data_IF_234829304205
#
_entry.id   IF_234829304205
#
_cell.length_a   1.000
_cell.length_b   1.000
_cell.length_c   1.000
_cell.angle_alpha   90.00
_cell.angle_beta   90.00
_cell.angle_gamma   90.00
#
_symmetry.space_group_name_H-M   'P 1'
#
loop_
_entity.id
_entity.type
_entity.pdbx_description
1 polymer ?
#
# COMPACT_ATOMS: atom_id res chain seq x y z
N UNK A 1 3.28 25.86 -16.17
CA UNK A 1 2.70 24.78 -14.94
C UNK A 1 3.28 23.98 -14.16
N UNK A 2 3.54 24.49 -13.21
CA UNK A 2 4.81 24.34 -11.88
C UNK A 2 4.08 23.03 -11.94
N UNK A 3 5.60 21.92 -11.76
CA UNK A 3 5.28 20.40 -11.22
C UNK A 3 5.17 21.15 -9.74
N UNK A 4 3.93 20.60 -9.11
CA UNK A 4 4.20 21.18 -7.86
C UNK A 4 5.03 19.48 -6.64
N UNK A 5 6.23 20.21 -6.20
CA UNK A 5 6.99 19.05 -5.44
C UNK A 5 6.45 19.00 -4.47
N UNK A 6 6.02 17.93 -3.77
CA UNK A 6 6.03 17.30 -2.08
C UNK A 6 6.58 18.18 -1.25
N UNK A 7 7.88 18.82 -0.88
CA UNK A 7 8.48 20.08 -0.28
C UNK A 7 7.25 20.46 0.32
N UNK A 8 6.93 21.73 -1.06
CA UNK A 8 5.73 23.08 -0.87
C UNK A 8 4.76 22.54 -0.36
N UNK A 9 4.03 21.16 -0.22
CA UNK A 9 2.74 21.29 0.02
C UNK A 9 3.56 20.33 1.66
N UNK A 10 4.53 20.59 2.47
CA UNK A 10 4.45 20.06 3.76
C UNK A 10 5.04 21.49 4.61
N UNK A 11 4.97 22.62 3.64
CA UNK A 11 5.44 23.93 4.20
C UNK A 11 4.10 24.21 3.94
N UNK A 12 2.95 24.14 2.96
CA UNK A 12 1.69 24.20 3.14
C UNK A 12 0.69 23.92 4.15
N UNK A 13 1.18 22.50 4.58
CA UNK A 13 0.11 22.38 5.80
C UNK A 13 0.65 22.65 7.27
N UNK A 14 1.63 23.33 7.36
CA UNK A 14 2.27 23.97 8.42
C UNK A 14 1.33 25.63 8.69
N UNK A 15 0.98 25.98 7.62
CA UNK A 15 0.54 27.37 6.96
C UNK A 15 -0.81 26.85 6.58
N UNK A 16 -1.58 26.18 6.38
CA UNK A 16 -3.07 26.03 5.50
C UNK A 16 -4.07 26.06 6.63
N UNK A 17 -5.05 27.08 6.72
CA UNK A 17 -6.13 27.32 7.06
C UNK A 17 -7.08 26.73 6.31
N UNK A 18 -6.57 25.36 5.44
CA UNK A 18 -7.66 24.97 4.34
C UNK A 18 -8.82 23.80 5.53
N UNK A 19 -9.98 24.58 5.57
CA UNK A 19 -11.05 23.14 5.91
C UNK A 19 -10.95 21.72 5.05
N UNK A 20 -10.91 20.71 5.65
CA UNK A 20 -10.77 19.36 4.90
C UNK A 20 -11.58 19.35 3.91
N UNK A 21 -11.33 19.01 2.55
CA UNK A 21 -11.94 19.03 1.18
C UNK A 21 -13.36 17.76 1.81
N UNK A 22 -14.67 17.90 1.70
CA UNK A 22 -15.57 17.16 1.85
C UNK A 22 -15.22 15.80 0.65
N UNK A 23 -15.37 14.53 1.28
CA UNK A 23 -15.17 13.82 0.53
C UNK A 23 -16.10 13.38 -0.97
N UNK A 24 -15.85 13.81 -2.48
CA UNK A 24 -17.10 13.75 -3.12
C UNK A 24 -17.37 12.57 -3.39
N UNK A 25 -18.38 12.20 -3.88
CA UNK A 25 -19.34 11.09 -4.26
C UNK A 25 -18.60 10.27 -5.61
N UNK A 26 -18.51 8.92 -5.09
CA UNK A 26 -17.54 7.94 -6.54
C UNK A 26 -18.52 8.56 -8.02
N UNK A 27 -19.78 9.31 -8.07
CA UNK A 27 -20.44 9.46 -8.83
C UNK A 27 -19.51 10.49 -10.10
N UNK A 28 -18.37 11.19 -9.36
CA UNK A 28 -17.49 12.12 -10.19
C UNK A 28 -16.68 11.25 -11.03
N UNK A 29 -16.37 10.22 -10.53
CA UNK A 29 -15.57 9.35 -11.85
C UNK A 29 -16.50 9.41 -13.00
N UNK A 30 -17.12 9.49 -13.27
CA UNK A 30 -17.66 9.67 -14.78
C UNK A 30 -17.33 11.03 -15.08
N UNK A 31 -16.72 11.65 -14.40
CA UNK A 31 -16.14 13.26 -15.05
C UNK A 31 -14.75 13.19 -14.61
N UNK A 32 -13.94 13.10 -15.31
CA UNK A 32 -12.39 13.03 -14.92
C UNK A 32 -11.81 14.75 -15.01
N UNK A 33 -12.53 15.87 -15.33
CA UNK A 33 -11.66 16.88 -15.49
C UNK A 33 -12.45 17.63 -14.67
N UNK A 34 -13.42 17.30 -13.44
CA UNK A 34 -14.38 18.04 -12.38
C UNK A 34 -13.62 16.99 -11.30
N UNK A 35 -13.21 15.34 -10.97
CA UNK A 35 -11.89 15.09 -10.32
C UNK A 35 -11.05 15.55 -10.02
N UNK A 36 -9.84 16.10 -11.44
CA UNK A 36 -8.93 16.55 -11.58
C UNK A 36 -9.03 17.40 -10.70
N UNK A 37 -9.53 18.79 -11.14
CA UNK A 37 -9.72 19.77 -10.51
C UNK A 37 -10.80 20.17 -9.34
N UNK A 38 -10.96 19.38 -8.81
CA UNK A 38 -11.75 19.14 -7.52
C UNK A 38 -11.44 18.82 -6.31
N UNK A 39 -11.09 17.25 -6.13
CA UNK A 39 -10.46 16.48 -5.29
C UNK A 39 -8.36 16.52 -5.50
N UNK A 40 -8.42 16.28 -7.31
CA UNK A 40 -7.24 16.08 -7.48
C UNK A 40 -6.79 14.30 -7.07
N UNK A 41 -5.83 14.22 -7.14
CA UNK A 41 -4.95 13.05 -6.94
C UNK A 41 -4.10 13.11 -5.87
N UNK A 42 -4.17 13.59 -4.96
CA UNK A 42 -3.41 13.50 -3.61
C UNK A 42 -4.11 12.22 -3.15
N UNK A 43 -5.34 12.15 -2.28
CA UNK A 43 -5.78 11.52 -2.04
C UNK A 43 -6.62 10.55 -2.71
N UNK A 44 -6.84 9.43 -2.20
CA UNK A 44 -7.71 8.28 -2.78
C UNK A 44 -9.44 8.38 -3.03
N UNK A 45 -10.30 8.64 -3.86
CA UNK A 45 -11.86 8.11 -3.12
C UNK A 45 -11.84 6.96 -2.22
N UNK A 46 -12.80 7.08 -1.37
CA UNK A 46 -12.93 5.96 -0.53
C UNK A 46 -14.07 5.17 -1.29
N UNK A 47 -13.99 3.49 -1.51
CA UNK A 47 -14.18 2.61 -2.27
C UNK A 47 -15.88 2.20 -1.28
N UNK A 48 -16.69 2.60 -1.84
CA UNK A 48 -17.95 2.09 -1.53
C UNK A 48 -18.92 0.99 -2.47
N UNK A 49 -19.16 -0.45 -1.93
CA UNK A 49 -19.95 -1.28 -2.44
C UNK A 49 -20.70 -0.72 -2.76
N UNK A 50 -21.15 -0.62 -4.41
CA UNK A 50 -22.36 -0.95 -4.84
C UNK A 50 -22.77 0.35 -5.92
N UNK A 51 -21.93 1.37 -5.37
CA UNK A 51 -21.78 2.73 -6.16
C UNK A 51 -21.34 3.01 -7.37
N UNK A 52 -20.62 2.14 -7.78
CA UNK A 52 -19.20 2.18 -8.85
C UNK A 52 -19.25 0.90 -9.00
N UNK A 53 -19.06 0.48 -10.84
CA UNK A 53 -18.59 -0.41 -11.22
C UNK A 53 -17.01 -1.06 -10.70
N UNK A 54 -17.15 -2.42 -10.47
CA UNK A 54 -15.44 -2.34 -10.28
C UNK A 54 -14.42 -2.41 -11.11
N UNK A 55 -14.95 -2.52 -12.32
CA UNK A 55 -13.79 -2.12 -13.53
C UNK A 55 -13.48 -1.05 -13.97
N UNK A 56 -14.57 0.31 -13.01
CA UNK A 56 -14.24 1.47 -13.30
C UNK A 56 -13.34 2.08 -12.18
N UNK A 57 -13.53 1.54 -11.11
CA UNK A 57 -12.71 1.93 -9.94
C UNK A 57 -11.62 1.55 -9.49
N UNK A 58 -11.50 0.25 -10.36
CA UNK A 58 -9.60 -0.55 -10.72
C UNK A 58 -9.22 1.00 -12.22
N UNK A 59 -10.22 1.32 -12.75
CA UNK A 59 -9.61 2.10 -13.90
C UNK A 59 -8.74 3.54 -13.58
N UNK A 60 -9.93 4.23 -12.16
CA UNK A 60 -9.56 4.80 -11.47
C UNK A 60 -8.11 5.03 -10.60
N UNK A 61 -7.87 3.75 -10.10
CA UNK A 61 -6.59 3.20 -9.47
C UNK A 61 -5.30 2.94 -10.44
N UNK A 62 -5.51 2.72 -11.48
CA UNK A 62 -4.51 2.60 -12.64
C UNK A 62 -3.96 4.07 -12.63
N UNK A 63 -5.20 5.34 -12.92
CA UNK A 63 -4.96 6.60 -13.26
C UNK A 63 -4.12 7.52 -12.03
N UNK A 64 -4.79 6.81 -11.07
CA UNK A 64 -4.08 7.37 -9.81
C UNK A 64 -2.58 7.00 -9.32
N UNK A 65 -2.38 6.01 -9.53
CA UNK A 65 -1.14 5.36 -9.68
C UNK A 65 -0.13 5.77 -10.86
N UNK A 66 -0.23 6.42 -11.96
CA UNK A 66 0.06 7.23 -13.08
C UNK A 66 0.27 8.29 -12.63
N UNK A 67 -0.42 8.97 -12.37
CA UNK A 67 -0.16 10.51 -11.83
C UNK A 67 0.60 10.23 -10.08
N UNK A 68 0.77 9.48 -10.01
CA UNK A 68 1.57 9.46 -8.61
C UNK A 68 2.94 8.01 -8.70
N UNK A 69 3.72 7.76 -9.74
CA UNK A 69 4.86 7.51 -10.21
C UNK A 69 5.47 7.18 -9.25
N UNK A 70 5.96 8.36 -8.93
CA UNK A 70 7.15 9.39 -8.27
C UNK A 70 7.16 9.07 -6.60
N UNK A 71 5.62 8.57 -6.29
CA UNK A 71 5.24 8.97 -4.73
C UNK A 71 5.57 7.62 -3.79
N UNK A 72 6.54 6.74 -4.49
CA UNK A 72 7.10 5.46 -3.57
C UNK A 72 8.34 6.26 -3.42
N UNK A 73 9.09 6.45 -4.16
CA UNK A 73 10.12 7.55 -3.69
C UNK A 73 10.13 8.14 -2.72
N UNK A 74 9.32 9.06 -2.94
CA UNK A 74 9.02 10.48 -1.93
C UNK A 74 8.93 9.80 -0.87
N UNK A 75 7.95 9.11 -0.84
CA UNK A 75 7.24 8.37 0.95
C UNK A 75 8.68 7.84 1.57
N UNK A 76 9.52 7.13 0.91
CA UNK A 76 10.95 6.75 1.45
C UNK A 76 12.09 7.69 1.65
N UNK A 77 11.61 9.02 1.57
CA UNK A 77 12.75 9.62 0.62
C UNK A 77 12.46 10.78 2.09
N UNK A 78 11.23 10.96 2.53
CA UNK A 78 10.95 11.80 3.95
C UNK A 78 11.15 10.93 5.33
N UNK A 79 11.82 9.76 5.44
CA UNK A 79 11.81 9.04 5.92
C UNK A 79 13.71 9.72 6.53
N UNK A 80 14.55 10.04 5.59
CA UNK A 80 15.25 9.89 5.17
C UNK A 80 16.08 11.39 5.10
N UNK A 81 15.65 12.81 6.14
CA UNK A 81 16.21 14.22 5.66
C UNK A 81 17.98 14.60 4.97
N UNK A 82 18.57 13.77 5.41
CA UNK A 82 20.11 13.50 4.95
C UNK A 82 20.42 13.27 2.85
N UNK A 83 18.84 12.68 2.80
CA UNK A 83 19.09 12.97 1.27
C UNK A 83 18.83 13.81 0.66
N UNK A 84 18.05 14.64 1.61
CA UNK A 84 17.52 16.27 0.65
C UNK A 84 18.55 16.92 -0.12
N UNK A 85 19.85 17.05 0.09
CA UNK A 85 20.91 17.55 -0.36
C UNK A 85 21.65 17.10 -1.69
N UNK A 86 20.90 16.14 -2.27
CA UNK A 86 21.04 15.48 -3.34
C UNK A 86 19.81 15.19 -4.13
N UNK A 87 19.45 15.52 -5.08
CA UNK A 87 18.09 15.22 -5.32
C UNK A 87 17.94 13.40 -5.57
N UNK A 88 16.77 13.04 -5.96
CA UNK A 88 16.23 11.76 -5.90
C UNK A 88 17.28 10.94 -6.84
N UNK A 89 18.20 10.01 -6.14
CA UNK A 89 19.15 9.08 -7.11
C UNK A 89 18.66 8.06 -7.37
N UNK A 90 19.45 8.17 -9.13
CA UNK A 90 18.73 7.75 -10.59
C UNK A 90 18.52 6.63 -10.60
N UNK A 91 19.80 6.16 -9.40
CA UNK A 91 19.34 4.15 -9.20
C UNK A 91 18.99 3.78 -7.67
N UNK A 92 18.26 4.42 -7.58
CA UNK A 92 16.97 4.44 -6.41
C UNK A 92 16.28 3.07 -6.66
N UNK A 93 17.26 1.78 -5.88
CA UNK A 93 16.59 0.58 -5.68
C UNK A 93 15.68 0.56 -5.22
N UNK A 94 14.07 1.25 -4.98
CA UNK A 94 12.47 1.32 -4.08
C UNK A 94 12.64 0.27 -3.48
N UNK A 95 12.70 -0.78 -3.51
CA UNK A 95 12.09 -2.11 -3.19
C UNK A 95 13.40 -2.29 -1.96
N UNK A 96 14.40 -2.43 -2.38
CA UNK A 96 15.67 -2.51 -1.46
C UNK A 96 15.03 -1.50 0.08
N UNK A 97 15.53 -0.08 -0.30
CA UNK A 97 15.26 1.26 0.06
C UNK A 97 13.54 0.91 1.23
N UNK A 98 12.61 0.24 0.24
CA UNK A 98 11.41 0.59 1.46
C UNK A 98 11.50 -0.79 2.32
N UNK A 99 12.38 -2.13 2.37
CA UNK A 99 12.34 -3.55 2.69
C UNK A 99 13.42 -2.80 3.78
N UNK A 100 15.11 -2.26 3.67
CA UNK A 100 15.54 -1.49 5.13
C UNK A 100 14.56 -0.83 5.84
N UNK A 101 13.98 0.21 5.48
CA UNK A 101 12.83 0.90 5.97
C UNK A 101 11.60 0.38 7.03
N UNK A 102 11.03 -0.94 6.25
CA UNK A 102 10.02 -1.27 6.87
C UNK A 102 10.68 -2.34 8.10
N UNK A 103 11.72 -3.24 8.02
CA UNK A 103 12.99 -3.56 8.90
C UNK A 103 12.90 -2.56 10.04
N UNK A 104 13.16 -1.50 10.09
CA UNK A 104 13.19 -0.77 11.25
C UNK A 104 12.31 -0.23 11.94
N UNK A 105 10.94 0.16 11.04
CA UNK A 105 9.47 0.40 11.75
C UNK A 105 9.18 -0.90 12.53
N UNK A 106 9.22 -1.49 11.76
CA UNK A 106 8.72 -2.90 12.44
C UNK A 106 9.46 -3.22 13.53
N UNK A 107 11.32 -3.13 14.02
CA UNK A 107 11.78 -3.43 14.93
C UNK A 107 11.49 -1.88 16.30
N UNK A 108 11.15 -0.48 15.91
CA UNK A 108 10.82 -0.10 16.14
C UNK A 108 9.37 0.03 16.72
N UNK A 109 8.38 -0.64 16.35
CA UNK A 109 7.04 -0.78 17.00
C UNK A 109 6.83 -2.38 17.92
N UNK A 110 7.96 -3.41 17.71
CA UNK A 110 8.20 -4.25 18.65
C UNK A 110 9.14 -4.08 19.64
N UNK A 111 9.79 -2.85 19.37
CA UNK A 111 10.52 -2.23 20.66
C UNK A 111 9.47 -1.66 22.06
N UNK A 112 8.35 -1.18 21.73
CA UNK A 112 7.24 -0.13 22.62
C UNK A 112 7.01 -1.38 23.38
N UNK A 113 6.88 -0.82 25.00
CA UNK A 113 7.01 -1.32 26.10
C UNK A 113 5.25 -1.95 26.69
N UNK A 114 5.06 -2.81 25.40
CA UNK A 114 3.24 -3.59 25.89
C UNK A 114 2.31 -2.68 25.62
N UNK A 115 1.77 -2.44 24.02
CA UNK A 115 0.02 -2.87 24.26
C UNK A 115 -0.49 -3.96 22.97
N UNK A 116 0.86 -4.65 22.14
CA UNK A 116 0.39 -5.41 21.10
C UNK A 116 0.17 -6.80 21.50
N UNK A 117 -0.49 -7.58 20.42
CA UNK A 117 -0.86 -8.56 21.02
C UNK A 117 -0.01 -10.03 20.32
N UNK A 118 0.05 -11.44 20.92
CA UNK A 118 0.64 -11.99 20.24
C UNK A 118 0.84 -12.51 18.77
N UNK A 119 -0.55 -12.10 18.29
CA UNK A 119 -1.08 -11.99 16.72
C UNK A 119 -0.04 -11.19 16.10
N UNK A 120 0.09 -9.75 16.66
CA UNK A 120 0.54 -8.76 16.06
C UNK A 120 2.34 -8.50 16.04
N UNK A 121 2.65 -9.06 17.16
CA UNK A 121 4.20 -9.63 17.26
C UNK A 121 4.18 -10.91 16.20
N UNK A 122 3.50 -12.12 15.65
CA UNK A 122 3.56 -12.99 14.91
C UNK A 122 3.69 -12.02 13.53
N UNK A 123 3.19 -11.32 13.08
CA UNK A 123 2.66 -10.67 11.97
C UNK A 123 3.81 -9.67 11.45
N UNK A 124 4.48 -8.89 12.45
CA UNK A 124 5.27 -8.37 12.58
C UNK A 124 6.74 -9.41 12.04
N UNK A 125 6.75 -10.37 12.89
CA UNK A 125 7.76 -11.13 12.50
C UNK A 125 7.81 -11.58 10.81
N UNK A 126 6.85 -11.79 10.32
CA UNK A 126 6.79 -12.39 9.21
C UNK A 126 7.50 -11.70 8.33
N UNK A 127 6.66 -10.42 8.52
CA UNK A 127 6.76 -9.29 7.75
C UNK A 127 8.54 -8.71 7.78
N UNK A 128 9.31 -8.71 9.17
CA UNK A 128 10.49 -8.48 9.36
C UNK A 128 11.23 -9.67 8.33
N UNK A 129 10.73 -10.98 7.75
CA UNK A 129 11.55 -11.72 7.58
C UNK A 129 11.66 -11.88 5.86
N UNK A 130 10.17 -11.32 5.60
CA UNK A 130 10.06 -11.02 4.26
C UNK A 130 10.58 -9.73 3.47
N UNK A 131 10.68 -8.71 4.51
CA UNK A 131 11.71 -7.86 4.24
C UNK A 131 13.16 -8.28 3.85
N UNK A 132 13.59 -8.66 4.84
CA UNK A 132 15.04 -8.99 5.24
C UNK A 132 15.44 -10.47 3.69
N UNK A 133 14.27 -11.31 3.50
CA UNK A 133 14.61 -12.03 2.33
C UNK A 133 15.06 -10.97 0.86
N UNK A 134 13.57 -10.19 0.54
CA UNK A 134 13.48 -9.13 -0.73
C UNK A 134 14.76 -8.36 -0.21
N UNK A 135 15.24 -7.67 0.67
CA UNK A 135 17.00 -6.90 0.64
C UNK A 135 17.73 -7.91 0.50
N UNK A 136 18.08 -8.93 0.66
CA UNK A 136 19.15 -9.99 0.26
C UNK A 136 19.02 -10.61 -1.00
N UNK A 137 17.86 -10.91 -1.71
CA UNK A 137 17.89 -11.56 -3.20
C UNK A 137 18.12 -11.09 -4.35
N UNK A 138 17.32 -9.92 -4.20
CA UNK A 138 17.56 -9.12 -5.14
C UNK A 138 16.16 -9.07 -6.12
N UNK A 139 15.12 -10.20 -5.99
CA UNK A 139 14.17 -10.65 -6.50
C UNK A 139 12.73 -10.04 -6.44
N UNK A 140 12.66 -8.89 -7.01
CA UNK A 140 11.36 -7.58 -6.95
C UNK A 140 10.19 -8.35 -7.56
N UNK A 141 9.70 -8.11 -6.91
CA UNK A 141 8.19 -8.25 -6.74
C UNK A 141 7.50 -6.52 -7.05
N UNK A 142 6.95 -6.33 -8.35
CA UNK A 142 6.47 -4.90 -8.45
C UNK A 142 5.86 -4.07 -7.17
N UNK A 143 5.21 -5.24 -6.42
CA UNK A 143 4.42 -4.71 -5.07
C UNK A 143 5.62 -4.21 -4.38
N UNK A 144 6.36 -4.88 -4.43
CA UNK A 144 7.21 -4.97 -3.39
C UNK A 144 7.75 -3.75 -2.23
N UNK A 145 8.18 -2.81 -3.26
CA UNK A 145 8.27 -0.87 -3.03
C UNK A 145 6.51 -0.59 -2.75
N UNK A 146 5.69 -0.71 -3.14
CA UNK A 146 4.47 -0.25 -2.37
C UNK A 146 4.19 -0.31 -1.59
N UNK A 147 4.11 -1.72 -1.00
CA UNK A 147 3.56 -2.56 -0.22
C UNK A 147 4.50 -2.78 1.16
N UNK A 148 5.71 -2.53 0.79
CA UNK A 148 6.84 -2.08 2.22
C UNK A 148 6.56 -0.62 2.72
N UNK A 149 6.28 0.06 1.76
CA UNK A 149 5.76 1.66 2.26
C UNK A 149 4.52 1.63 2.98
N UNK A 150 3.86 1.20 2.48
CA UNK A 150 1.99 1.05 2.99
C UNK A 150 2.39 0.20 4.48
N UNK A 151 3.49 -0.53 4.34
CA UNK A 151 3.10 -1.37 6.00
C UNK A 151 4.36 -0.38 6.67
N UNK A 152 5.29 0.14 6.32
CA UNK A 152 5.99 1.10 7.02
C UNK A 152 5.40 2.41 7.72
N UNK A 153 4.30 3.15 6.58
CA UNK A 153 3.84 4.17 7.21
C UNK A 153 2.41 3.28 8.52
N UNK A 154 1.55 2.68 7.99
CA UNK A 154 0.82 1.31 9.29
C UNK A 154 1.84 1.55 10.39
N UNK A 155 3.05 0.83 10.43
CA UNK A 155 3.71 0.68 11.50
C UNK A 155 3.97 1.82 12.18
N UNK A 156 4.08 2.99 11.52
CA UNK A 156 4.62 4.66 12.26
C UNK A 156 3.19 4.93 12.79
N UNK A 157 2.38 5.05 12.00
CA UNK A 157 0.76 5.30 12.90
C UNK A 157 0.51 4.36 14.26
N UNK A 158 1.05 3.15 13.96
CA UNK A 158 0.60 2.48 15.24
C UNK A 158 1.65 2.59 16.52
N UNK A 159 2.57 3.43 15.92
CA UNK A 159 3.85 3.88 17.20
C UNK A 159 3.03 5.15 18.18
N UNK A 160 2.07 5.84 16.90
CA UNK A 160 1.84 7.10 17.10
C UNK A 160 0.74 6.86 18.13
N UNK A 161 -0.92 5.74 17.74
CA UNK A 161 -1.61 5.54 18.10
C UNK A 161 -1.35 4.72 19.68
N UNK A 162 -0.07 3.74 19.79
CA UNK A 162 0.42 3.49 21.31
C UNK A 162 0.55 4.56 22.12
N UNK A 163 0.95 5.40 21.65
CA UNK A 163 1.48 6.18 22.56
C UNK A 163 0.00 7.50 23.09
N UNK A 164 -0.61 7.47 22.35
CA UNK A 164 -1.77 8.29 22.68
C UNK A 164 -3.01 7.65 24.36
N UNK A 165 -3.67 8.46 24.46
CA UNK A 165 -3.75 8.31 25.75
C UNK A 165 -5.56 7.53 26.05
N UNK A 166 -5.86 7.14 24.58
CA UNK A 166 -7.52 6.74 24.25
C UNK A 166 -6.95 4.70 24.84
N UNK A 167 -8.06 4.28 23.82
CA UNK A 167 -7.58 2.93 23.55
C UNK A 167 -7.10 2.48 22.37
N UNK A 168 -6.19 2.23 21.83
CA UNK A 168 -5.98 2.25 20.23
C UNK A 168 -6.12 1.12 19.80
N UNK A 169 -6.90 -0.29 20.59
CA UNK A 169 -7.13 -1.40 20.36
C UNK A 169 -7.54 -1.64 18.36
N UNK A 170 -8.64 -0.86 18.49
CA UNK A 170 -9.32 -1.64 17.55
C UNK A 170 -8.67 -0.55 16.03
N UNK A 171 -8.27 0.48 16.16
CA UNK A 171 -7.24 0.76 15.65
C UNK A 171 -5.88 0.27 14.81
N UNK A 172 -4.90 -0.48 16.03
CA UNK A 172 -4.55 -1.37 15.96
C UNK A 172 -4.59 -2.37 15.13
N UNK A 173 -5.31 -2.92 15.66
CA UNK A 173 -6.28 -4.20 14.68
C UNK A 173 -6.25 -4.18 13.42
N UNK A 174 -7.08 -2.82 12.87
CA UNK A 174 -7.18 -2.79 11.85
C UNK A 174 -6.05 -1.75 10.64
N UNK A 175 -4.43 -1.62 11.34
CA UNK A 175 -3.66 -1.44 10.51
C UNK A 175 -2.84 -2.51 10.70
N UNK A 176 -2.96 -3.58 11.44
CA UNK A 176 -2.56 -5.11 11.44
C UNK A 176 -3.17 -5.88 10.08
N UNK A 177 -4.43 -5.55 10.08
CA UNK A 177 -5.17 -5.99 8.89
C UNK A 177 -4.85 -5.64 7.52
N UNK A 178 -4.74 -3.97 7.45
CA UNK A 178 -3.95 -3.86 6.07
C UNK A 178 -2.57 -3.83 5.97
N UNK A 179 -1.72 -3.77 7.04
CA UNK A 179 -0.35 -4.12 7.16
C UNK A 179 -0.13 -6.00 6.63
N UNK A 180 -1.12 -6.68 6.97
CA UNK A 180 -1.37 -8.15 6.41
C UNK A 180 -1.53 -8.46 4.75
N UNK A 181 -2.72 -7.47 5.05
CA UNK A 181 -2.88 -7.57 2.96
C UNK A 181 -1.61 -6.83 2.79
N UNK A 182 -1.59 -6.08 1.98
CA UNK A 182 0.04 -5.65 1.73
C UNK A 182 0.55 -6.90 1.76
N UNK A 183 1.05 -7.38 2.67
CA UNK A 183 1.72 -8.62 2.80
C UNK A 183 1.91 -9.62 1.81
N UNK A 184 0.28 -10.16 2.10
CA UNK A 184 -0.18 -11.01 1.02
C UNK A 184 -0.32 -11.26 -0.45
N UNK A 185 -0.59 -10.10 -0.68
CA UNK A 185 -0.35 -9.12 -2.09
C UNK A 185 0.93 -9.46 -2.89
N UNK A 186 1.33 -9.12 -2.08
CA UNK A 186 3.24 -8.83 -2.10
C UNK A 186 3.69 -10.08 -2.38
N UNK A 187 3.08 -10.99 -1.34
CA UNK A 187 3.39 -12.70 -2.08
C UNK A 187 2.75 -13.29 -3.30
N UNK A 188 1.59 -12.75 -3.96
CA UNK A 188 1.37 -13.12 -5.06
C UNK A 188 1.71 -12.85 -6.55
N UNK A 189 2.35 -13.89 -7.18
CA UNK A 189 3.05 -13.68 -8.45
C UNK A 189 2.09 -13.78 -9.92
N UNK A 190 1.47 -12.09 -9.83
CA UNK A 190 0.56 -11.71 -10.80
C UNK A 190 1.89 -10.56 -11.67
N UNK A 191 1.32 -10.43 -12.77
CA UNK A 191 1.79 -9.66 -13.98
C UNK A 191 1.66 -7.93 -13.61
N UNK A 192 2.35 -7.38 -13.89
CA UNK A 192 2.49 -5.95 -13.83
C UNK A 192 1.18 -4.91 -13.99
N UNK A 193 0.40 -5.57 -14.87
CA UNK A 193 -0.93 -4.57 -15.41
C UNK A 193 -1.64 -4.83 -14.16
N UNK A 194 -1.75 -6.57 -13.71
CA UNK A 194 -3.03 -6.67 -12.71
C UNK A 194 -2.91 -6.32 -11.38
N UNK A 195 -1.26 -5.94 -11.27
CA UNK A 195 -0.69 -5.26 -9.93
C UNK A 195 -1.16 -4.20 -9.47
N UNK A 196 -0.90 -3.33 -10.63
CA UNK A 196 -1.60 -1.59 -10.79
C UNK A 196 -2.58 -1.28 -9.55
N UNK A 197 -3.31 -1.92 -9.58
CA UNK A 197 -4.56 -1.75 -8.59
C UNK A 197 -3.97 -1.66 -7.50
N UNK A 198 -3.50 -3.00 -6.96
CA UNK A 198 -3.05 -2.85 -5.51
C UNK A 198 -1.69 -2.15 -5.18
N UNK A 199 -0.67 -1.61 -6.08
CA UNK A 199 0.58 -0.87 -6.01
C UNK A 199 -0.29 0.39 -5.45
N UNK A 200 -1.38 0.86 -6.41
CA UNK A 200 -1.93 2.12 -6.22
C UNK A 200 -2.82 2.39 -4.73
N UNK A 201 -3.62 1.28 -4.29
CA UNK A 201 -4.16 1.13 -3.10
C UNK A 201 -2.91 0.89 -1.99
N UNK A 202 -2.01 0.14 -2.12
CA UNK A 202 -0.48 0.30 -0.97
C UNK A 202 -0.31 1.82 -0.71
N UNK A 203 -0.06 2.69 -1.49
CA UNK A 203 0.71 4.05 -1.95
C UNK A 203 -0.45 4.95 -1.24
N UNK A 204 -1.95 4.39 -1.63
CA UNK A 204 -3.12 5.58 -1.27
C UNK A 204 -3.05 5.30 0.37
N UNK A 205 -2.96 4.40 0.75
CA UNK A 205 -2.88 3.86 2.52
C UNK A 205 -2.00 4.24 3.22
N UNK A 206 -0.78 4.10 2.28
CA UNK A 206 0.69 4.47 2.89
C UNK A 206 0.54 6.23 3.54
N UNK A 207 -0.19 6.46 2.08
CA UNK A 207 -0.11 8.66 2.34
C UNK A 207 -1.71 8.50 3.26
N UNK A 208 -2.75 8.16 3.92
CA UNK A 208 -3.43 8.14 4.24
C UNK A 208 -2.85 7.71 6.13
N UNK A 209 -2.37 6.64 5.90
CA UNK A 209 -1.49 6.86 7.35
C UNK A 209 -0.57 7.76 7.96
N UNK A 210 0.30 8.27 6.83
CA UNK A 210 0.92 9.40 7.11
C UNK A 210 0.27 10.41 7.55
N UNK A 211 -0.66 10.81 6.69
CA UNK A 211 -2.09 12.22 7.44
C UNK A 211 -2.46 11.95 8.69
N UNK A 212 -3.21 10.58 9.21
CA UNK A 212 -3.42 10.06 10.00
C UNK A 212 -2.83 10.79 11.16
N UNK A 213 -1.55 9.79 10.81
CA UNK A 213 -0.16 9.81 12.00
C UNK A 213 -0.22 11.49 12.47
N UNK A 214 -0.07 12.38 11.46
CA UNK A 214 -0.01 13.87 11.71
C UNK A 214 -0.44 14.74 12.00
N UNK A 215 -2.36 14.24 12.09
CA UNK A 215 -3.35 14.15 12.76
C UNK A 215 -2.82 14.25 14.05
N UNK A 216 -3.09 12.82 15.03
CA UNK A 216 -2.77 12.73 15.79
C UNK A 216 -1.47 13.28 16.77
N UNK A 217 -0.85 13.72 15.75
CA UNK A 217 0.35 14.55 16.35
C UNK A 217 -0.49 16.03 16.74
N UNK A 218 -1.47 16.92 16.17
CA UNK A 218 -1.97 18.19 16.46
C UNK A 218 -2.78 18.18 17.66
N UNK A 219 -2.82 19.07 18.73
CA UNK A 219 -3.65 19.14 19.88
C UNK A 219 -4.84 19.98 19.62
N UNK A 220 -5.62 20.13 18.23
CA UNK A 220 -6.82 20.83 17.87
C UNK A 220 -7.71 20.32 18.12
N UNK A 221 -9.18 21.03 17.96
CA UNK A 221 -10.33 19.99 17.89
C UNK A 221 -10.76 19.78 16.30
N UNK A 222 -10.26 20.23 15.73
CA UNK A 222 -10.27 19.87 14.15
C UNK A 222 -9.76 18.64 14.03
N UNK A 223 -8.73 17.95 14.40
CA UNK A 223 -7.82 17.10 14.79
C UNK A 223 -8.63 15.88 14.19
N UNK A 224 -9.84 15.79 14.74
CA UNK A 224 -10.67 14.65 15.06
C UNK A 224 -11.67 14.62 14.15
N UNK A 225 -11.91 15.58 13.35
CA UNK A 225 -12.68 15.62 12.01
C UNK A 225 -11.90 14.59 10.55
N UNK A 226 -10.69 15.77 10.85
CA UNK A 226 -9.49 15.38 9.87
C UNK A 226 -8.96 13.66 9.94
N UNK A 227 -9.06 13.23 11.33
CA UNK A 227 -8.66 11.64 11.12
C UNK A 227 -9.97 11.01 10.99
N UNK A 228 -11.18 11.27 10.92
CA UNK A 228 -12.07 10.78 10.37
C UNK A 228 -12.31 10.50 9.21
N UNK A 229 -12.15 11.55 8.56
CA UNK A 229 -11.72 11.68 7.27
C UNK A 229 -10.18 10.71 6.58
N UNK A 230 -9.54 10.61 7.61
CA UNK A 230 -8.57 9.48 7.10
C UNK A 230 -8.89 8.48 7.15
N UNK A 231 -9.94 7.51 8.40
CA UNK A 231 -10.36 6.32 8.42
C UNK A 231 -11.29 6.02 7.55
N UNK A 232 -11.73 7.01 6.80
CA UNK A 232 -12.97 6.56 5.96
C UNK A 232 -12.14 6.45 4.64
N UNK A 233 -11.33 7.18 4.24
CA UNK A 233 -10.07 6.85 2.82
C UNK A 233 -9.89 5.41 3.49
N UNK A 234 -8.87 5.02 4.35
CA UNK A 234 -8.67 3.78 4.55
C UNK A 234 -9.28 2.33 4.70
N UNK A 235 -10.66 2.97 5.25
CA UNK A 235 -11.57 2.01 5.45
C UNK A 235 -11.85 1.32 4.00
N UNK A 236 -12.22 2.38 3.46
CA UNK A 236 -12.54 2.21 1.11
C UNK A 236 -11.61 1.32 1.17
N UNK A 237 -10.37 2.13 1.20
CA UNK A 237 -8.96 1.60 0.66
C UNK A 237 -8.19 0.00 1.17
N UNK A 238 -8.70 -0.44 2.31
CA UNK A 238 -8.97 -1.60 2.64
C UNK A 238 -9.79 -2.64 2.23
N UNK A 239 -11.12 -2.22 1.84
CA UNK A 239 -12.05 -3.07 1.47
C UNK A 239 -11.33 -3.58 0.13
N UNK A 240 -10.95 -2.75 -1.21
CA UNK A 240 -9.83 -2.58 -2.07
C UNK A 240 -8.66 -3.80 -2.22
N UNK A 241 -8.16 -3.63 -0.97
CA UNK A 241 -7.09 -4.70 -1.07
C UNK A 241 -7.47 -6.26 -0.71
N UNK A 242 -8.54 -6.42 0.65
CA UNK A 242 -9.24 -7.90 0.12
C UNK A 242 -9.82 -7.95 -0.89
N UNK A 243 -11.06 -7.02 -1.95
CA UNK A 243 -11.14 -7.67 -2.78
C UNK A 243 -9.89 -8.11 -4.07
N UNK A 244 -9.21 -7.15 -4.03
CA UNK A 244 -7.32 -8.29 -5.06
C UNK A 244 -6.74 -8.99 -4.31
N UNK A 245 -6.99 -9.47 -3.04
CA UNK A 245 -6.38 -10.53 -2.56
C UNK A 245 -7.16 -12.03 -2.86
N UNK A 246 -8.50 -11.69 -3.12
CA UNK A 246 -9.61 -12.69 -3.90
C UNK A 246 -9.81 -13.30 -5.22
N UNK A 247 -9.02 -11.81 -5.75
CA UNK A 247 -8.92 -12.03 -7.09
C UNK A 247 -7.49 -12.37 -7.64
N UNK A 248 -6.12 -12.03 -7.11
CA UNK A 248 -5.33 -12.51 -7.07
C UNK A 248 -4.80 -14.19 -6.88
N UNK A 249 -5.57 -14.84 -5.93
CA UNK A 249 -5.76 -16.06 -5.41
C UNK A 249 -6.24 -16.99 -6.63
N UNK A 250 -7.60 -16.42 -7.03
CA UNK A 250 -8.28 -17.39 -8.35
C UNK A 250 -7.06 -17.20 -9.78
N UNK A 251 -6.39 -16.16 -9.64
CA UNK A 251 -5.76 -16.06 -10.67
C UNK A 251 -4.63 -16.89 -10.47
N UNK A 252 -3.96 -16.72 -9.64
CA UNK A 252 -2.73 -17.88 -9.50
C UNK A 252 -2.78 -19.64 -9.23
N UNK A 253 -4.55 -19.62 -8.97
CA UNK A 253 -5.17 -21.01 -8.70
C UNK A 253 -5.53 -21.68 -10.40
N UNK A 254 -6.05 -20.69 -11.21
CA UNK A 254 -6.03 -20.63 -12.87
C UNK A 254 -4.79 -21.12 -13.96
N UNK A 255 -3.80 -20.14 -13.23
CA UNK A 255 -2.48 -20.73 -14.04
C UNK A 255 -1.97 -22.07 -13.93
N UNK A 256 -2.09 -22.52 -12.46
CA UNK A 256 -1.45 -23.98 -12.04
C UNK A 256 -2.56 -25.02 -12.47
N UNK A 257 -3.64 -24.70 -13.06
CA UNK A 257 -4.34 -25.78 -13.89
C UNK A 257 -3.76 -25.78 -14.96
N UNK A 258 -2.83 -24.96 -16.17
CA UNK A 258 -2.82 -25.43 -17.38
C UNK A 258 -1.67 -25.81 -17.53
N UNK A 259 -0.63 -26.00 -16.68
CA UNK A 259 0.35 -26.71 -16.89
C UNK A 259 0.91 -28.46 -16.60
N UNK A 260 -1.26 -28.95 -16.23
CA UNK A 260 -0.86 -30.41 -16.35
C UNK A 260 -2.51 -30.69 -16.97
N UNK A 261 -2.02 -30.97 -18.17
CA UNK A 261 -2.46 -31.81 -19.30
C UNK A 261 -1.76 -32.11 -20.99
N UNK A 262 -1.58 -33.59 -21.58
CA UNK A 262 -1.65 -34.49 -20.85
C UNK A 262 -0.39 -35.64 -21.26
N UNK A 263 -0.39 -37.01 -20.20
CA UNK A 263 0.28 -37.66 -21.26
C UNK A 263 -0.28 -38.56 -22.49
N UNK A 264 0.34 -38.17 -23.48
CA UNK A 264 -0.44 -39.13 -24.82
C UNK A 264 0.45 -40.01 -24.07
N UNK A 265 0.09 -41.32 -24.05
CA UNK A 265 0.13 -42.84 -24.39
C UNK A 265 0.90 -43.14 -25.63
N UNK A 266 1.92 -43.24 -25.56
CA UNK A 266 2.40 -44.07 -27.09
C UNK A 266 2.95 -45.38 -26.13
N UNK A 267 1.63 -46.71 -26.78
CA UNK A 267 1.96 -48.00 -26.62
C UNK A 267 3.77 -48.53 -27.01
N UNK A 268 3.94 -49.05 -26.50
CA UNK A 268 5.55 -50.24 -26.79
C UNK A 268 5.05 -50.61 -28.19
N UNK A 269 5.53 -50.91 -28.98
CA UNK A 269 5.91 -51.66 -30.56
C UNK A 269 7.16 -52.41 -29.84
N UNK A 270 7.10 -53.55 -30.64
CA UNK A 270 8.22 -54.73 -29.66
C UNK A 270 9.39 -54.71 -30.71
N UNK A 271 10.29 -54.86 -30.20
CA UNK A 271 11.90 -55.58 -30.62
C UNK A 271 12.04 -56.65 -30.67
N UNK A 272 12.02 -57.36 -31.94
CA UNK A 272 12.37 -58.52 -32.24
C UNK A 272 13.69 -58.23 -33.29
N UNK A 273 14.73 -58.79 -33.26
CA UNK A 273 16.06 -59.47 -33.36
C UNK A 273 16.01 -59.70 -34.69
N UNK A 274 17.50 -59.66 -34.52
CA UNK A 274 18.54 -59.57 -36.21
C UNK A 274 18.44 -61.01 -36.54
N UNK A 275 18.82 -61.00 -38.13
CA UNK A 275 19.53 -61.78 -38.72
C UNK A 275 19.93 -61.11 -39.71
#
# INVERSE_FOLDING_TARGET
MSRWGLLGWLDDLEDADEDVAEIPSLDILSEPDILERGWGWQRLLPYEYGCIEWSEFKGYLQDYYHKNADQVAALIMNYKPDFYVWGISPNLNTSHAAADLCIRSEAKLQSLPRKLSRKDIKLSRAITEHAKHIFQSGDESFLAGPGFVCIMKEAELMCQLLQCKFDPTNFISFSNQIRRSALNLMLHNVDKSTAIPAAAAMVGLAREAKFARYVLTREDYESYMDYDVCDMIREGTAEVLTRLEKEFARDTASNGSVLLGAPTARKPEETEGAV
#
